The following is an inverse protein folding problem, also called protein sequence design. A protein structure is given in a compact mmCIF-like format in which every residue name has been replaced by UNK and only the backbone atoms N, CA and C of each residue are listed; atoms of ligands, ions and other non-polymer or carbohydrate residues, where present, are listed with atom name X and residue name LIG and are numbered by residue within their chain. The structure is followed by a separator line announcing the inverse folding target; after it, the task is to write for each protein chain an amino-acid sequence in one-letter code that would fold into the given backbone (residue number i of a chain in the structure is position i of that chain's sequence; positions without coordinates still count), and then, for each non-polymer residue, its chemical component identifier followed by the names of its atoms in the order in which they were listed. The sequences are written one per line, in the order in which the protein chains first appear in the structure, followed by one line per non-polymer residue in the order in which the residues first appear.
data_IF_896825180726
#
_entry.id   IF_896825180726
#
_cell.length_a   1.000
_cell.length_b   1.000
_cell.length_c   1.000
_cell.angle_alpha   90.00
_cell.angle_beta   90.00
_cell.angle_gamma   90.00
#
_symmetry.space_group_name_H-M   'P 1'
#
loop_
_entity.id
_entity.type
_entity.pdbx_description
1 polymer ?
#
# COMPACT_ATOMS: atom_id res chain seq x y z
N UNK A 1 -14.12 -10.29 -9.66
CA UNK A 1 -13.78 -9.74 -9.89
C UNK A 1 -12.31 -9.36 -10.41
N UNK A 2 -11.82 -8.80 -11.50
CA UNK A 2 -10.39 -8.26 -11.78
C UNK A 2 -10.56 -6.73 -10.90
N UNK A 3 -8.85 -6.99 -10.17
CA UNK A 3 -9.20 -5.51 -9.11
C UNK A 3 -7.90 -5.43 -9.54
N UNK A 4 -7.16 -3.69 -9.88
CA UNK A 4 -5.83 -2.86 -9.93
C UNK A 4 -5.63 -2.70 -8.77
N UNK A 5 -4.80 -2.86 -7.85
CA UNK A 5 -4.59 -1.74 -7.33
C UNK A 5 -3.15 -0.45 -7.92
N UNK A 6 -3.03 0.44 -7.30
CA UNK A 6 -2.33 1.76 -8.03
C UNK A 6 -1.64 2.57 -6.75
N UNK A 7 -0.48 2.96 -6.72
CA UNK A 7 -0.08 4.13 -6.01
C UNK A 7 0.34 4.84 -6.62
N UNK A 8 1.04 6.11 -5.67
CA UNK A 8 1.87 6.95 -6.36
C UNK A 8 3.22 7.08 -6.52
N UNK A 9 3.79 7.83 -7.67
CA UNK A 9 5.17 7.82 -8.14
C UNK A 9 6.09 7.48 -6.60
N UNK A 10 7.38 7.17 -6.98
CA UNK A 10 8.33 6.60 -5.79
C UNK A 10 7.55 6.42 -4.87
N UNK A 11 7.44 4.91 -5.15
CA UNK A 11 6.31 4.06 -3.58
C UNK A 11 7.45 4.36 -2.70
N UNK A 12 6.45 4.49 -1.52
CA UNK A 12 7.34 4.02 0.11
C UNK A 12 6.63 3.14 0.21
N UNK A 13 6.89 3.19 2.05
CA UNK A 13 6.70 1.91 3.10
C UNK A 13 5.19 2.03 3.15
N UNK A 14 4.59 3.10 2.66
CA UNK A 14 2.84 3.14 3.45
C UNK A 14 2.46 2.88 2.00
N UNK A 15 2.79 3.16 0.71
CA UNK A 15 2.09 2.89 -0.48
C UNK A 15 2.26 1.59 -1.08
N UNK A 16 3.58 0.57 -0.38
CA UNK A 16 3.58 -1.07 -0.26
C UNK A 16 2.91 -1.47 0.20
N UNK A 17 3.00 -1.08 1.43
CA UNK A 17 2.61 -1.81 2.50
C UNK A 17 0.31 -1.47 2.79
N UNK A 18 -0.03 -0.45 2.18
CA UNK A 18 -1.20 -0.66 1.71
C UNK A 18 -2.15 -1.54 0.61
N UNK A 19 -1.19 -1.59 -0.05
CA UNK A 19 -0.41 -2.14 -1.34
C UNK A 19 -1.31 -3.45 -1.26
N UNK A 20 0.17 -3.63 -1.08
CA UNK A 20 0.21 -5.75 -0.64
C UNK A 20 -0.75 -6.15 0.40
N UNK A 21 -0.91 -5.52 1.36
CA UNK A 21 -1.28 -5.52 2.73
C UNK A 21 -2.93 -6.38 1.89
N UNK A 22 -3.64 -4.84 1.38
CA UNK A 22 -5.05 -5.14 0.46
C UNK A 22 -5.01 -6.35 -0.34
N UNK A 23 -3.41 -7.07 -1.33
CA UNK A 23 -3.85 -7.54 -2.27
C UNK A 23 -4.12 -9.21 -1.22
N UNK A 24 -2.73 -9.40 -0.11
CA UNK A 24 -2.98 -10.73 0.72
C UNK A 24 -4.63 -10.52 0.93
N UNK A 25 -5.28 -9.92 1.35
CA UNK A 25 -6.58 -9.63 2.25
C UNK A 25 -7.17 -10.31 0.32
N UNK A 26 -7.58 -9.58 -0.64
CA UNK A 26 -8.58 -9.51 -1.38
C UNK A 26 -7.85 -11.29 -2.09
N UNK A 27 -6.54 -11.66 -2.20
CA UNK A 27 -6.79 -12.81 -2.56
C UNK A 27 -7.15 -14.05 -1.45
N UNK A 28 -7.29 -14.31 -0.41
CA UNK A 28 -8.22 -14.82 0.53
C UNK A 28 -9.81 -15.01 -0.06
N UNK A 29 -10.35 -13.88 -0.47
CA UNK A 29 -11.36 -13.66 -0.56
C UNK A 29 -11.84 -14.26 -2.48
N UNK A 30 -10.81 -14.83 -2.85
CA UNK A 30 -10.24 -15.42 -4.10
C UNK A 30 -10.77 -14.50 -5.40
N UNK A 31 -10.46 -12.78 -5.41
CA UNK A 31 -10.10 -11.87 -6.03
C UNK A 31 -9.07 -12.16 -7.09
N UNK A 32 -8.83 -11.72 -7.96
CA UNK A 32 -8.19 -11.80 -9.25
C UNK A 32 -7.66 -10.38 -9.14
N UNK A 33 -6.02 -9.48 -8.42
CA UNK A 33 -5.32 -8.74 -8.24
C UNK A 33 -4.20 -8.56 -8.88
N UNK A 34 -4.08 -7.32 -9.19
CA UNK A 34 -2.45 -6.43 -9.47
C UNK A 34 -2.19 -5.44 -8.94
N UNK A 35 -0.95 -5.34 -8.65
CA UNK A 35 -0.29 -3.95 -8.05
C UNK A 35 0.06 -3.52 -8.91
N UNK A 36 0.19 -2.48 -9.35
CA UNK A 36 0.75 -1.35 -10.69
C UNK A 36 1.38 0.25 -9.84
N UNK A 37 2.55 -0.23 -10.15
CA UNK A 37 3.41 1.06 -9.47
C UNK A 37 4.14 2.22 -10.80
N UNK A 38 3.75 3.17 -10.44
CA UNK A 38 4.21 4.62 -11.29
C UNK A 38 5.80 3.89 -12.30
N UNK A 39 6.54 3.49 -11.47
CA UNK A 39 8.00 3.67 -11.32
C UNK A 39 8.49 3.13 -10.43
N UNK A 40 10.21 2.54 -10.04
CA UNK A 40 10.77 1.93 -9.38
C UNK A 40 10.75 2.41 -7.48
N UNK A 41 10.67 0.88 -6.68
CA UNK A 41 10.83 1.53 -5.45
C UNK A 41 11.91 0.98 -4.71
N UNK A 42 12.29 1.22 -3.21
CA UNK A 42 13.23 1.39 -2.69
C UNK A 42 13.99 0.19 -2.19
N UNK A 43 15.00 -0.79 -2.91
CA UNK A 43 15.38 -1.82 -2.61
C UNK A 43 15.48 -2.30 -1.16
N UNK A 44 14.87 -1.71 0.14
CA UNK A 44 15.13 -2.19 1.08
C UNK A 44 13.64 -2.81 1.68
N UNK A 45 12.76 -2.36 0.79
CA UNK A 45 11.40 -3.03 0.87
C UNK A 45 10.99 -3.88 -0.08
N UNK A 46 11.70 -4.60 -0.98
CA UNK A 46 11.60 -5.56 -1.82
C UNK A 46 11.40 -7.23 -0.85
N UNK A 47 12.23 -6.99 0.14
CA UNK A 47 11.58 -8.15 0.85
C UNK A 47 10.53 -8.54 1.17
N UNK A 48 8.91 -7.37 1.06
CA UNK A 48 8.15 -7.36 1.26
C UNK A 48 7.11 -8.54 0.48
N UNK A 49 6.43 -9.03 1.60
CA UNK A 49 5.49 -10.55 0.83
C UNK A 49 4.83 -10.12 -0.47
N UNK A 50 4.88 -10.38 -2.10
CA UNK A 50 4.41 -10.56 -2.87
C UNK A 50 5.20 -9.03 -3.51
N UNK A 51 6.14 -8.41 -3.04
CA UNK A 51 6.39 -7.42 -3.90
C UNK A 51 7.17 -7.54 -5.09
N UNK A 52 7.55 -9.09 -5.12
CA UNK A 52 8.26 -9.00 -6.37
C UNK A 52 7.59 -9.18 -7.81
N UNK A 53 6.22 -9.52 -7.75
CA UNK A 53 5.17 -9.20 -8.51
C UNK A 53 4.55 -8.33 -8.86
N UNK A 54 4.71 -7.31 -8.50
CA UNK A 54 4.54 -5.90 -8.65
C UNK A 54 5.02 -5.00 -9.46
N UNK A 55 3.98 -4.82 -10.74
CA UNK A 55 4.47 -4.59 -11.84
C UNK A 55 4.56 -2.96 -12.02
N UNK A 56 5.44 -2.84 -12.60
CA UNK A 56 6.39 -1.64 -12.85
C UNK A 56 5.87 -0.78 -14.44
N UNK A 57 5.40 0.21 -13.94
CA UNK A 57 4.52 1.10 -14.98
C UNK A 57 5.53 1.89 -16.23
N UNK A 58 6.59 2.25 -16.13
CA UNK A 58 7.71 2.75 -16.34
C UNK A 58 8.60 1.41 -17.05
N UNK A 59 8.17 0.44 -16.64
CA UNK A 59 8.93 -1.23 -17.80
C UNK A 59 7.82 -1.58 -18.68
N UNK A 60 6.63 -1.79 -18.29
CA UNK A 60 5.46 -3.01 -19.26
C UNK A 60 4.36 -1.94 -19.20
N UNK A 61 4.26 -0.88 -19.52
CA UNK A 61 3.23 0.36 -19.59
C UNK A 61 2.28 0.03 -20.19
N UNK A 62 2.29 -0.92 -21.15
CA UNK A 62 1.42 -1.83 -22.43
C UNK A 62 0.58 -2.52 -21.85
N UNK A 63 1.46 -3.71 -20.93
CA UNK A 63 1.23 -4.91 -20.22
C UNK A 63 -0.32 -4.54 -18.82
N UNK A 64 0.43 -2.89 -18.44
CA UNK A 64 -0.43 -2.29 -17.16
C UNK A 64 -1.45 -1.76 -18.07
N UNK A 65 -1.69 -0.80 -19.56
CA UNK A 65 -2.80 -0.57 -19.59
C UNK A 65 -3.40 -1.46 -19.86
N UNK A 66 -3.40 -2.76 -20.31
CA UNK A 66 -4.38 -3.82 -20.65
C UNK A 66 -5.06 -4.19 -19.45
N UNK A 67 -4.88 -4.18 -18.29
CA UNK A 67 -5.14 -4.37 -16.91
C UNK A 67 -5.81 -3.29 -16.42
N UNK A 68 -5.54 -2.37 -16.54
CA UNK A 68 -6.09 -0.89 -15.64
C UNK A 68 -7.26 -1.13 -16.63
N UNK A 69 -7.25 -1.62 -18.09
CA UNK A 69 -8.40 -1.53 -19.08
C UNK A 69 -10.16 -2.40 -18.89
N UNK A 70 -8.84 -3.39 -18.24
CA UNK A 70 -10.01 -4.63 -18.23
C UNK A 70 -10.27 -4.73 -16.62
N UNK A 71 -10.07 -3.92 -15.94
CA UNK A 71 -9.90 -3.97 -14.26
C UNK A 71 -11.86 -3.00 -14.00
N UNK A 72 -12.66 -4.41 -12.88
CA UNK A 72 -13.86 -4.37 -12.39
C UNK A 72 -13.44 -2.70 -12.02
N UNK A 73 -12.34 -3.04 -10.82
CA UNK A 73 -12.58 -2.19 -9.98
C UNK A 73 -10.94 -2.01 -9.78
N UNK A 74 -10.79 -0.63 -9.50
CA UNK A 74 -9.05 0.32 -9.27
C UNK A 74 -9.34 0.59 -7.99
N UNK A 75 -8.36 0.07 -7.40
CA UNK A 75 -8.09 0.51 -5.60
C UNK A 75 -6.91 1.96 -5.22
N UNK A 76 -7.36 2.92 -5.69
CA UNK A 76 -6.18 4.27 -5.69
C UNK A 76 -5.77 4.36 -4.09
N UNK A 77 -4.40 4.18 -3.90
CA UNK A 77 -3.97 3.81 -2.33
C UNK A 77 -2.89 4.60 -2.82
N UNK A 78 -3.08 5.60 -1.07
CA UNK A 78 -1.79 6.57 -0.58
C UNK A 78 -1.48 8.21 -1.23
N UNK A 79 -2.46 7.60 -2.72
CA UNK A 79 -2.39 9.06 -3.16
C UNK A 79 -3.58 9.96 -3.60
N UNK A 80 -3.73 11.32 -2.78
CA UNK A 80 -4.75 12.55 -3.22
C UNK A 80 -5.37 12.62 -4.36
N UNK A 81 -4.49 12.80 -5.33
CA UNK A 81 -4.81 13.35 -6.71
C UNK A 81 -4.24 12.37 -7.92
N UNK A 82 -4.52 12.79 -9.43
CA UNK A 82 -4.35 11.94 -10.16
C UNK A 82 -2.92 12.49 -10.99
N UNK A 83 -2.21 13.62 -10.95
CA UNK A 83 -0.77 13.77 -10.79
C UNK A 83 0.15 13.11 -9.71
N UNK A 84 -0.71 12.14 -9.02
CA UNK A 84 0.67 11.91 -7.82
C UNK A 84 1.23 10.09 -8.48
N UNK A 85 0.48 10.45 -9.64
CA UNK A 85 0.45 8.48 -10.46
C UNK A 85 1.22 8.89 -11.92
N UNK A 86 1.64 9.83 -12.24
CA UNK A 86 2.16 10.47 -13.53
C UNK A 86 1.54 9.88 -14.99
N UNK A 87 2.35 9.22 -15.93
CA UNK A 87 1.76 8.51 -17.43
C UNK A 87 0.84 7.91 -16.70
N UNK A 88 0.80 7.06 -15.44
CA UNK A 88 -0.72 6.32 -15.41
C UNK A 88 -1.98 6.74 -15.04
N UNK A 89 -1.98 8.23 -14.96
CA UNK A 89 -2.87 9.16 -14.58
C UNK A 89 -4.33 8.87 -15.80
N UNK A 90 -3.15 8.93 -17.11
CA UNK A 90 -4.27 9.10 -18.22
C UNK A 90 -4.96 7.78 -18.34
N UNK A 91 -4.51 6.65 -17.95
CA UNK A 91 -5.05 5.36 -18.64
C UNK A 91 -6.18 4.88 -16.98
N UNK A 92 -5.90 5.12 -15.44
CA UNK A 92 -6.50 5.34 -14.69
C UNK A 92 -8.02 5.99 -15.22
N UNK A 93 -7.81 7.18 -15.66
CA UNK A 93 -8.65 8.36 -16.08
C UNK A 93 -9.93 8.07 -17.05
N UNK A 94 -9.50 6.65 -18.04
CA UNK A 94 -10.07 6.39 -19.04
C UNK A 94 -10.54 5.15 -18.50
N UNK A 95 -10.73 4.59 -17.96
CA UNK A 95 -10.63 3.26 -17.63
C UNK A 95 -12.49 3.19 -17.14
N UNK A 96 -13.40 2.09 -17.20
CA UNK A 96 -14.39 2.03 -16.72
C UNK A 96 -14.90 1.24 -16.22
N UNK A 97 -13.37 1.26 -15.13
CA UNK A 97 -13.76 0.24 -13.88
C UNK A 97 -13.91 1.16 -12.48
N UNK A 98 -14.70 0.59 -11.60
CA UNK A 98 -14.73 1.69 -10.57
C UNK A 98 -14.07 1.92 -9.70
N UNK A 99 -13.70 3.26 -9.68
CA UNK A 99 -12.26 3.66 -8.86
C UNK A 99 -12.97 3.61 -7.25
N UNK A 100 -12.07 3.45 -6.76
CA UNK A 100 -11.81 3.61 -5.12
C UNK A 100 -10.96 4.20 -4.16
N UNK A 101 -10.89 5.48 -4.15
CA UNK A 101 -10.03 6.29 -3.24
C UNK A 101 -9.46 5.42 -1.68
N UNK A 102 -8.64 5.10 -1.59
CA UNK A 102 -8.64 5.26 0.02
C UNK A 102 -6.89 5.79 0.24
N UNK A 103 -6.76 6.65 0.92
CA UNK A 103 -6.05 7.73 1.36
C UNK A 103 -5.80 8.53 2.71
N UNK A 104 -4.64 8.89 3.32
CA UNK A 104 -5.00 9.75 4.67
C UNK A 104 -4.31 11.24 4.03
N UNK A 105 -4.38 11.74 3.26
CA UNK A 105 -3.61 12.50 2.63
C UNK A 105 -4.38 14.19 2.56
N UNK A 106 -4.73 15.39 2.61
CA UNK A 106 -5.45 16.24 2.84
C UNK A 106 -6.17 16.58 0.74
N UNK A 107 -7.16 17.10 1.02
CA UNK A 107 -7.52 17.62 -0.19
C UNK A 107 -7.53 16.51 -1.38
N UNK A 108 -8.30 15.33 -0.91
CA UNK A 108 -8.85 14.22 -1.95
C UNK A 108 -9.08 15.35 -3.66
N UNK A 109 -8.69 15.01 -4.57
CA UNK A 109 -9.44 15.05 -6.06
C UNK A 109 -10.72 14.06 -6.29
N UNK A 110 -11.94 14.90 -6.80
CA UNK A 110 -12.80 13.75 -6.92
C UNK A 110 -12.82 13.26 -8.19
N UNK A 111 -12.35 12.63 -7.73
CA UNK A 111 -12.12 10.88 -9.55
C UNK A 111 -12.49 9.73 -9.06
N UNK A 112 -12.91 9.53 -8.20
CA UNK A 112 -13.58 8.25 -7.83
C UNK A 112 -14.48 8.34 -7.54
N UNK A 113 -15.32 7.26 -7.64
CA UNK A 113 -16.70 7.02 -7.17
C UNK A 113 -16.86 6.97 -5.57
N UNK A 114 -16.40 6.02 -4.80
CA UNK A 114 -15.91 6.06 -3.38
C UNK A 114 -14.60 6.80 -3.07
N UNK A 115 -14.83 7.62 -1.99
CA UNK A 115 -13.58 8.62 -1.37
C UNK A 115 -13.75 7.78 0.11
N UNK A 116 -12.93 6.69 0.43
CA UNK A 116 -12.16 7.04 1.83
C UNK A 116 -11.03 7.90 2.19
N UNK A 117 -11.11 9.03 3.09
CA UNK A 117 -10.15 10.30 2.97
C UNK A 117 -10.22 10.60 4.46
N UNK A 118 -9.14 10.11 5.04
CA UNK A 118 -8.95 10.57 6.66
C UNK A 118 -7.48 11.03 6.51
N UNK A 119 -7.14 12.23 6.77
CA UNK A 119 -5.94 12.74 7.35
C UNK A 119 -5.60 12.72 8.35
N UNK A 120 -6.94 12.47 9.86
CA UNK A 120 -6.15 11.96 11.10
C UNK A 120 -5.67 10.91 11.25
N UNK A 121 -5.99 10.12 10.31
CA UNK A 121 -4.96 8.82 10.41
C UNK A 121 -3.20 8.83 10.10
N UNK A 122 -2.83 7.51 10.62
CA UNK A 122 -1.50 7.74 10.82
C UNK A 122 -0.58 7.51 9.50
N UNK A 123 -1.40 6.43 8.33
CA UNK A 123 -1.34 5.82 7.43
C UNK A 123 -2.09 5.37 6.65
N UNK A 124 -2.25 5.26 5.39
CA UNK A 124 -2.96 4.36 4.27
C UNK A 124 -3.25 3.11 5.04
N UNK A 125 -1.94 2.61 5.38
CA UNK A 125 -1.99 1.15 6.06
C UNK A 125 -2.92 0.77 7.20
N UNK A 126 -3.10 1.74 7.87
CA UNK A 126 -3.85 2.00 9.26
C UNK A 126 -5.44 1.71 8.15
N UNK A 127 -5.72 3.10 7.33
CA UNK A 127 -7.06 2.65 6.79
C UNK A 127 -7.53 1.18 6.28
N UNK A 128 -6.53 0.73 5.39
CA UNK A 128 -6.74 -0.77 5.10
C UNK A 128 -6.85 -1.55 5.99
N UNK A 129 -6.23 -2.02 7.30
CA UNK A 129 -6.62 -2.45 8.48
C UNK A 129 -7.99 -2.33 8.99
N UNK A 130 -8.42 -1.29 9.13
CA UNK A 130 -9.63 -0.49 9.39
C UNK A 130 -10.74 -0.69 9.00
N UNK A 131 -10.42 -1.23 7.77
CA UNK A 131 -11.68 -1.14 6.44
C UNK A 131 -11.78 -2.78 6.86
N UNK A 132 -10.78 -3.75 6.51
CA UNK A 132 -10.89 -4.96 6.24
C UNK A 132 -11.35 -5.35 8.28
N UNK A 133 -11.67 -5.08 9.58
CA UNK A 133 -11.95 -5.24 10.20
C UNK A 133 -13.35 -4.80 10.27
N UNK A 134 -13.62 -3.49 9.53
CA UNK A 134 -14.88 -3.07 9.71
C UNK A 134 -15.89 -4.06 8.43
N UNK A 135 -15.12 -4.76 7.96
CA UNK A 135 -15.99 -5.90 6.78
C UNK A 135 -16.41 -7.01 7.42
N UNK A 136 -15.81 -7.31 8.93
CA UNK A 136 -15.96 -8.85 9.51
C UNK A 136 -15.14 -9.43 9.14
N UNK A 137 -13.85 -9.05 8.50
CA UNK A 137 -12.73 -10.33 7.84
C UNK A 137 -11.40 -9.79 8.71
N UNK A 138 -11.68 -9.72 10.11
CA UNK A 138 -9.88 -9.55 10.72
C UNK A 138 -9.32 -11.08 10.43
N UNK A 139 -9.95 -12.34 10.82
CA UNK A 139 -9.69 -13.26 10.61
C UNK A 139 -8.79 -13.64 8.97
N UNK A 140 -9.45 -13.05 8.48
CA UNK A 140 -8.95 -13.67 7.22
C UNK A 140 -7.51 -12.38 6.64
N UNK A 141 -6.90 -11.80 7.71
CA UNK A 141 -6.02 -10.87 7.48
C UNK A 141 -4.99 -11.86 7.87
N UNK A 142 -3.56 -12.45 7.00
CA UNK A 142 -2.72 -13.48 6.93
C UNK A 142 -1.59 -13.00 7.50
N UNK A 143 -1.02 -13.83 7.90
CA UNK A 143 0.27 -13.41 8.18
C UNK A 143 1.29 -12.74 7.35
N UNK A 144 1.45 -12.90 6.23
CA UNK A 144 1.81 -12.24 5.12
C UNK A 144 1.30 -10.64 5.06
N UNK A 145 -0.17 -10.05 5.00
CA UNK A 145 -1.12 -9.36 4.53
C UNK A 145 -0.41 -8.28 5.86
N UNK A 146 -0.08 -9.21 7.55
CA UNK A 146 0.05 -8.33 8.26
C UNK A 146 1.28 -7.64 8.71
N UNK A 147 2.57 -8.59 7.95
CA UNK A 147 3.79 -7.97 7.60
C UNK A 147 3.82 -6.50 7.06
N UNK A 148 3.23 -7.01 5.96
CA UNK A 148 2.67 -5.60 4.96
C UNK A 148 2.17 -4.63 5.40
N UNK A 149 1.18 -4.44 6.11
CA UNK A 149 0.62 -3.34 6.77
C UNK A 149 1.51 -2.81 8.23
N UNK A 150 1.45 -3.74 9.03
CA UNK A 150 2.72 -2.98 9.72
C UNK A 150 3.95 -2.34 9.06
N UNK A 151 4.33 -2.79 8.23
CA UNK A 151 5.41 -2.02 7.67
C UNK A 151 5.03 -0.98 7.38
N UNK A 152 3.95 -0.66 6.46
CA UNK A 152 3.32 0.30 5.91
C UNK A 152 3.42 1.71 7.64
N UNK A 153 2.34 1.17 8.09
CA UNK A 153 2.52 1.99 9.35
C UNK A 153 3.81 2.56 10.17
N UNK A 154 4.64 1.49 10.00
CA UNK A 154 5.66 1.41 10.86
C UNK A 154 6.85 2.81 10.06
N UNK A 155 6.84 2.56 8.79
CA UNK A 155 7.54 3.50 7.83
C UNK A 155 7.02 5.05 7.70
N UNK A 156 5.43 5.05 7.71
CA UNK A 156 4.66 6.86 7.55
C UNK A 156 4.80 7.22 9.37
N UNK A 157 4.98 6.39 10.04
CA UNK A 157 5.03 7.24 11.57
C UNK A 157 6.81 7.25 11.82
N UNK A 158 7.63 6.97 11.21
CA UNK A 158 8.98 6.63 11.66
C UNK A 158 9.39 5.88 13.03
N UNK A 159 8.64 5.10 12.57
CA UNK A 159 9.23 4.10 13.52
C UNK A 159 8.38 4.24 15.04
N UNK A 160 6.47 4.32 14.43
CA UNK A 160 6.00 4.41 15.73
C UNK A 160 6.33 6.31 17.06
N UNK A 161 7.32 7.13 15.99
CA UNK A 161 7.74 8.39 16.77
C UNK A 161 7.30 9.67 16.33
N UNK A 162 6.44 9.37 15.77
CA UNK A 162 5.84 10.94 15.28
C UNK A 162 3.95 10.59 14.56
N UNK A 163 3.24 11.07 14.69
CA UNK A 163 1.86 10.52 14.32
C UNK A 163 1.03 9.55 14.73
N UNK A 164 1.79 9.06 16.02
CA UNK A 164 1.49 7.49 16.31
C UNK A 164 0.91 7.97 18.29
N UNK A 165 0.52 9.20 18.34
CA UNK A 165 -0.35 8.89 20.01
C UNK A 165 -1.59 8.42 19.52
N UNK A 166 -2.27 8.26 19.14
CA UNK A 166 -3.45 7.57 19.39
C UNK A 166 -3.47 5.92 19.89
N UNK A 167 -4.52 5.87 20.83
CA UNK A 167 -4.75 4.33 21.75
C UNK A 167 -4.34 3.36 20.51
N UNK A 168 -5.50 3.75 19.66
CA UNK A 168 -5.55 2.80 18.57
C UNK A 168 -4.61 1.78 17.68
N UNK A 169 -3.55 2.97 17.39
CA UNK A 169 -2.52 2.52 16.44
C UNK A 169 -2.24 1.49 17.04
N UNK A 170 -1.73 1.96 18.74
CA UNK A 170 -1.05 0.49 19.84
C UNK A 170 -2.05 -0.93 19.72
N UNK A 171 -3.54 -0.73 19.83
CA UNK A 171 -4.38 -1.87 19.27
C UNK A 171 -3.78 -2.41 18.26
N UNK A 172 -4.03 -1.92 17.32
CA UNK A 172 -4.05 -2.26 16.14
C UNK A 172 -2.44 -2.85 15.87
N UNK A 173 -1.13 -2.29 16.14
CA UNK A 173 -0.35 -3.16 16.26
C UNK A 173 -0.36 -4.24 16.94
N UNK A 174 -1.04 -4.66 18.33
CA UNK A 174 -1.19 -5.93 18.62
C UNK A 174 -1.85 -6.74 18.37
N UNK A 175 -3.16 -6.40 17.22
CA UNK A 175 -3.80 -7.71 16.45
C UNK A 175 -3.01 -8.27 15.60
N UNK A 176 -1.78 -6.64 15.16
CA UNK A 176 -0.72 -7.14 13.57
C UNK A 176 -0.18 -8.41 14.53
N UNK A 177 0.13 -8.25 15.68
CA UNK A 177 1.33 -8.80 16.39
C UNK A 177 0.95 -10.38 16.25
N UNK A 178 -0.77 -10.52 16.84
CA UNK A 178 -1.45 -11.78 16.75
C UNK A 178 -0.98 -12.62 16.11
N UNK A 179 -1.40 -11.77 14.55
CA UNK A 179 -0.77 -13.27 13.36
C UNK A 179 0.51 -13.81 13.34
N UNK A 180 1.34 -13.25 13.83
CA UNK A 180 2.35 -13.89 14.21
C UNK A 180 3.77 -13.55 13.42
N UNK A 181 3.56 -11.67 13.51
CA UNK A 181 4.72 -11.02 12.82
C UNK A 181 5.70 -11.02 13.63
N UNK A 182 6.79 -10.88 12.75
CA UNK A 182 8.48 -10.57 14.13
C UNK A 182 8.30 -9.10 13.44
N UNK A 183 8.44 -8.13 14.40
CA UNK A 183 8.28 -6.29 14.86
C UNK A 183 9.47 -6.06 14.18
N UNK A 184 10.79 -6.90 15.25
CA UNK A 184 12.25 -6.56 15.36
C UNK A 184 12.65 -6.90 14.21
N UNK A 185 12.55 -8.18 13.78
CA UNK A 185 12.78 -8.56 11.90
C UNK A 185 12.63 -7.40 11.03
N UNK A 186 11.41 -7.01 10.84
CA UNK A 186 10.92 -6.14 9.96
C UNK A 186 11.45 -4.68 10.23
N UNK A 187 11.58 -4.73 11.70
CA UNK A 187 12.66 -3.04 11.99
C UNK A 187 14.25 -3.27 11.13
N UNK A 188 14.43 -4.14 11.69
CA UNK A 188 16.21 -4.31 11.33
C UNK A 188 16.04 -4.35 9.56
N UNK A 189 15.04 -5.08 9.19
CA UNK A 189 14.80 -4.72 7.18
C UNK A 189 14.30 -3.47 7.12
N UNK A 190 14.39 -2.64 7.47
CA UNK A 190 13.38 -1.57 6.95
C UNK A 190 14.77 -0.36 7.17
N UNK A 191 15.12 -0.45 8.61
CA UNK A 191 16.32 0.70 9.18
C UNK A 191 17.43 0.37 9.49
N UNK A 192 17.61 -0.82 9.60
CA UNK A 192 18.91 -1.10 9.74
C UNK A 192 19.74 -2.06 8.46
N UNK A 193 19.07 -2.34 7.18
CA UNK A 193 19.39 -2.17 5.75
C UNK A 193 19.76 -1.33 4.98
N UNK A 194 21.55 -1.16 5.34
CA UNK A 194 22.32 -0.08 4.17
C UNK A 194 22.75 -1.08 2.73
N UNK A 195 22.41 -0.44 2.11
CA UNK A 195 22.60 -0.37 0.60
C UNK A 195 24.31 -0.26 1.00
N UNK A 196 25.11 -1.11 0.07
CA UNK A 196 27.10 -0.60 -0.10
C UNK A 196 27.08 0.98 -0.76
N UNK A 197 25.91 1.28 -1.48
CA UNK A 197 26.05 2.59 -2.19
C UNK A 197 25.79 3.68 -0.37
N UNK A 198 24.84 3.64 0.15
CA UNK A 198 24.65 4.22 1.15
C UNK A 198 25.65 4.39 2.53
N UNK A 199 26.50 3.27 2.05
CA UNK A 199 27.49 3.31 3.52
C UNK A 199 28.85 3.74 2.95
N UNK A 200 28.74 4.26 1.38
CA UNK A 200 29.87 4.85 1.03
C UNK A 200 29.42 6.40 0.74
N UNK A 201 27.94 6.64 0.82
CA UNK A 201 27.76 7.88 0.89
C UNK A 201 28.22 8.63 2.48
N UNK A 202 27.87 7.73 3.37
CA UNK A 202 28.02 8.40 4.97
C UNK A 202 29.42 8.42 5.20
N UNK A 203 30.53 7.43 4.65
CA UNK A 203 32.22 7.76 4.76
C UNK A 203 32.64 8.08 4.15
#
# INVERSE_FOLDING_TARGET
DKIVIVTHVSPDGDALGSSLGLLHFLETQEKNVHIIVPNAFPDFLRWMPGAKDIIRYDKYSEFADELIAEADVICCLDFNALSRIDAMAKPVAASAGRKVLIDHHLNPEDFCRVTISHPEISSTSELIFRLICRMGNFEDITREGAECLYTGMMTDTGGFTYNSNSREIYFIISELLSKGIDKDEIYRKVFNTYSEDRLRLMG
#
